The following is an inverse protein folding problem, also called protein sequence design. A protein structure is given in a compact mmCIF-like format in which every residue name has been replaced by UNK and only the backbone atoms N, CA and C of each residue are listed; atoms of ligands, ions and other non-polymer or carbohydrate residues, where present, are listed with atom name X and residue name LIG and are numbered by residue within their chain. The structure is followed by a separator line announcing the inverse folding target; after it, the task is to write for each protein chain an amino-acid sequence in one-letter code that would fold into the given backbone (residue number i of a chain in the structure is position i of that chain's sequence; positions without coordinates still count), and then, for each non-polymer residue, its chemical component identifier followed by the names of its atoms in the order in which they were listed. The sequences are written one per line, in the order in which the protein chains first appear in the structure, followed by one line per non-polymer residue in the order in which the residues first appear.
data_IF_558216108009
#
_entry.id   IF_558216108009
#
_cell.length_a   1.000
_cell.length_b   1.000
_cell.length_c   1.000
_cell.angle_alpha   90.00
_cell.angle_beta   90.00
_cell.angle_gamma   90.00
#
_symmetry.space_group_name_H-M   'P 1'
#
loop_
_entity.id
_entity.type
_entity.pdbx_description
1 polymer ?
#
# COMPACT_ATOMS: atom_id res chain seq x y z
N UNK A 1 -32.69 11.90 6.18
CA UNK A 1 -31.30 11.81 5.28
C UNK A 1 -30.15 11.15 5.76
N UNK A 2 -29.72 10.45 4.96
CA UNK A 2 -28.38 9.68 5.80
C UNK A 2 -26.73 9.86 5.15
N UNK A 3 -26.47 10.16 5.95
CA UNK A 3 -24.88 10.23 5.49
C UNK A 3 -24.40 8.74 6.52
N UNK A 4 -23.48 8.33 5.29
CA UNK A 4 -22.69 7.60 5.42
C UNK A 4 -20.86 7.99 4.71
N UNK A 5 -20.19 6.98 5.78
CA UNK A 5 -19.01 7.53 5.96
C UNK A 5 -18.20 6.18 5.57
N UNK A 6 -17.33 6.06 4.43
CA UNK A 6 -16.76 4.34 4.24
C UNK A 6 -15.65 4.74 3.30
N UNK A 7 -14.54 3.75 3.67
CA UNK A 7 -13.16 3.34 3.11
C UNK A 7 -13.05 2.74 2.26
N UNK A 8 -12.29 2.67 0.86
CA UNK A 8 -12.32 1.69 0.16
C UNK A 8 -11.08 1.95 -0.42
N UNK A 9 -10.16 0.66 -0.90
CA UNK A 9 -8.91 0.97 -1.42
C UNK A 9 -9.07 1.15 -2.64
N UNK A 10 -9.05 2.51 -3.86
CA UNK A 10 -9.51 2.78 -4.74
C UNK A 10 -7.93 2.42 -5.76
N UNK A 11 -6.71 2.25 -5.34
CA UNK A 11 -5.41 2.00 -6.35
C UNK A 11 -4.14 1.28 -5.88
N UNK A 12 -3.89 0.47 -6.26
CA UNK A 12 -2.50 -0.29 -5.31
C UNK A 12 -1.89 -0.07 -6.50
N UNK A 13 -0.50 0.26 -6.66
CA UNK A 13 0.75 0.63 -7.29
C UNK A 13 1.77 -0.44 -7.34
N UNK A 14 2.56 -1.37 -7.67
CA UNK A 14 4.00 -1.49 -8.03
C UNK A 14 4.94 -1.18 -8.34
N UNK A 15 6.09 -0.52 -7.96
CA UNK A 15 6.64 0.40 -7.86
C UNK A 15 8.02 -0.06 -7.59
N UNK A 16 8.78 -0.28 -8.67
CA UNK A 16 10.21 -0.36 -8.84
C UNK A 16 11.11 0.44 -8.19
N UNK A 17 12.07 0.37 -7.09
CA UNK A 17 13.03 1.03 -6.63
C UNK A 17 14.22 -0.13 -6.26
N UNK A 18 15.28 0.65 -7.12
CA UNK A 18 17.03 -0.30 -7.43
C UNK A 18 16.11 -1.73 -7.93
N UNK A 19 16.29 -3.08 -7.61
CA UNK A 19 16.45 -4.27 -7.42
C UNK A 19 15.25 -4.79 -7.01
N UNK A 20 14.02 -4.22 -6.01
CA UNK A 20 13.33 -4.28 -5.01
C UNK A 20 11.93 -3.33 -5.82
N UNK A 21 10.65 -3.68 -4.64
CA UNK A 21 9.43 -3.12 -5.12
C UNK A 21 8.85 -3.02 -4.05
N UNK A 22 8.36 -1.40 -4.08
CA UNK A 22 7.36 -1.57 -3.15
C UNK A 22 5.79 -1.24 -3.40
N UNK A 23 4.23 -1.07 -2.54
CA UNK A 23 3.33 -1.23 -3.08
C UNK A 23 2.96 0.27 -2.65
N UNK A 24 2.18 0.88 -3.22
CA UNK A 24 1.70 2.16 -3.16
C UNK A 24 0.57 1.85 -3.11
N UNK A 25 0.00 2.09 -2.30
CA UNK A 25 -1.77 2.53 -1.82
C UNK A 25 -2.34 3.97 -1.39
N UNK A 26 -3.27 3.26 -2.13
CA UNK A 26 -4.63 4.71 -2.16
C UNK A 26 -5.61 4.33 -1.85
N UNK A 27 -6.32 5.17 -0.58
CA UNK A 27 -7.78 4.81 -0.18
C UNK A 27 -8.68 5.84 0.02
N UNK A 28 -9.59 5.77 -0.75
CA UNK A 28 -10.95 7.15 -0.95
C UNK A 28 -11.53 6.80 0.46
N UNK A 29 -11.76 7.96 0.98
CA UNK A 29 -12.59 8.42 2.48
C UNK A 29 -13.12 9.11 1.63
N UNK A 30 -14.75 8.20 1.38
CA UNK A 30 -15.88 8.89 0.94
C UNK A 30 -16.93 9.03 1.48
N UNK A 31 -17.63 10.25 2.37
CA UNK A 31 -18.95 10.86 2.62
C UNK A 31 -20.25 10.74 1.91
N UNK A 32 -21.25 9.94 1.67
CA UNK A 32 -22.59 9.55 1.12
C UNK A 32 -23.39 10.47 1.77
N UNK A 33 -24.14 10.88 0.88
CA UNK A 33 -25.98 11.06 1.72
C UNK A 33 -26.53 10.34 0.56
N UNK A 34 -27.73 9.93 0.93
CA UNK A 34 -28.54 8.97 0.29
C UNK A 34 -28.26 8.47 -1.19
N UNK A 35 -26.90 7.99 -1.21
CA UNK A 35 -26.12 7.56 -2.21
C UNK A 35 -25.42 8.12 -3.09
N UNK A 36 -25.88 9.60 -3.20
CA UNK A 36 -24.35 10.67 -3.49
C UNK A 36 -23.48 10.78 -3.08
N UNK A 37 -22.20 10.98 -3.77
CA UNK A 37 -20.83 11.37 -2.98
C UNK A 37 -21.21 12.43 -2.92
N UNK A 38 -21.17 13.15 -1.78
CA UNK A 38 -20.80 14.36 -1.28
C UNK A 38 -19.09 15.36 -1.38
N UNK A 39 -18.62 14.23 -0.59
CA UNK A 39 -17.07 14.73 -0.34
C UNK A 39 -15.99 13.42 -0.37
N UNK A 40 -14.73 13.67 -1.04
CA UNK A 40 -13.83 12.30 -1.13
C UNK A 40 -12.65 12.98 -1.26
N UNK A 41 -11.89 12.22 0.36
CA UNK A 41 -10.38 12.49 0.30
C UNK A 41 -9.62 11.29 0.95
N UNK A 42 -8.60 11.03 -0.12
CA UNK A 42 -7.27 10.62 -0.31
C UNK A 42 -5.89 9.94 0.71
N UNK A 43 -5.96 9.24 1.29
CA UNK A 43 -4.66 8.75 1.68
C UNK A 43 -3.87 7.92 1.22
N UNK A 44 -2.84 8.01 1.00
CA UNK A 44 -1.70 7.07 0.66
C UNK A 44 -0.69 6.60 1.47
N UNK A 45 -0.16 5.36 1.62
CA UNK A 45 0.90 4.83 2.22
C UNK A 45 1.35 4.11 1.39
N UNK A 46 2.64 3.46 2.11
CA UNK A 46 4.17 2.80 1.03
C UNK A 46 3.88 1.46 2.17
N UNK A 47 4.13 0.23 1.53
CA UNK A 47 3.99 -1.18 1.78
C UNK A 47 5.43 -1.61 1.75
N UNK A 48 6.44 -1.23 2.12
CA UNK A 48 8.23 -1.84 2.02
C UNK A 48 7.98 -3.56 2.05
N UNK A 49 8.96 -4.31 1.51
CA UNK A 49 9.31 -5.53 1.32
C UNK A 49 9.06 -5.75 2.50
N UNK A 50 9.57 -5.22 3.88
CA UNK A 50 9.43 -5.73 5.10
C UNK A 50 8.48 -5.51 5.85
N UNK A 51 7.33 -5.30 5.45
CA UNK A 51 5.79 -4.90 6.44
C UNK A 51 5.14 -6.36 6.40
N UNK A 52 4.82 -5.97 7.67
CA UNK A 52 3.79 -7.29 8.56
C UNK A 52 2.57 -7.32 7.42
N UNK A 53 2.58 -8.77 6.94
CA UNK A 53 1.59 -8.99 6.58
C UNK A 53 0.38 -8.96 7.16
N UNK A 54 0.27 -9.63 8.18
CA UNK A 54 -0.32 -9.75 9.48
C UNK A 54 -1.56 -8.74 9.92
N UNK A 55 -0.40 -7.61 9.65
CA UNK A 55 -1.34 -6.03 9.84
C UNK A 55 -1.53 -5.84 8.55
N UNK A 56 -1.59 -5.93 7.61
CA UNK A 56 -2.62 -5.65 6.03
C UNK A 56 -4.11 -6.06 6.23
N UNK A 57 -5.16 -5.75 6.25
CA UNK A 57 -5.99 -5.84 6.67
C UNK A 57 -7.09 -5.96 5.50
N UNK A 58 -6.64 -5.36 3.94
CA UNK A 58 -7.54 -5.34 3.16
C UNK A 58 -7.20 -6.79 2.27
N UNK A 59 -7.74 -7.59 1.47
CA UNK A 59 -7.70 -8.88 1.31
C UNK A 59 -6.48 -8.37 -0.10
N UNK A 60 -6.91 -7.71 -1.11
CA UNK A 60 -6.43 -6.98 -2.38
C UNK A 60 -4.99 -6.73 -2.14
N UNK A 61 -4.61 -5.77 -1.30
CA UNK A 61 -3.84 -5.50 -0.78
C UNK A 61 -2.57 -6.66 -0.38
N UNK A 62 -2.65 -7.49 0.46
CA UNK A 62 -2.77 -8.57 1.01
C UNK A 62 -2.00 -9.41 -0.42
N UNK A 63 -2.98 -9.97 -0.71
CA UNK A 63 -2.38 -11.10 -2.00
C UNK A 63 -1.40 -10.58 -3.36
N UNK A 64 -1.43 -8.74 -3.32
CA UNK A 64 -0.92 -8.07 -4.12
C UNK A 64 0.63 -7.97 -3.82
N UNK A 65 0.41 -8.12 -2.15
CA UNK A 65 1.53 -8.00 -1.50
C UNK A 65 2.78 -9.38 -1.73
N UNK A 66 2.12 -10.43 -1.20
CA UNK A 66 2.13 -11.85 -1.44
C UNK A 66 2.82 -12.20 -2.94
N UNK A 67 2.42 -11.32 -3.75
CA UNK A 67 2.57 -11.49 -5.06
C UNK A 67 3.70 -11.21 -5.56
N UNK A 68 4.14 -10.05 -4.85
CA UNK A 68 4.92 -9.12 -5.41
C UNK A 68 6.58 -9.03 -4.57
N UNK A 69 6.64 -9.01 -3.43
CA UNK A 69 6.92 -9.11 -2.03
C UNK A 69 7.53 -11.32 -2.15
N UNK A 70 8.59 -11.10 -3.38
CA UNK A 70 9.04 -12.65 -3.35
C UNK A 70 10.45 -12.57 -2.05
N UNK A 71 11.08 -13.63 -1.73
CA UNK A 71 12.07 -13.96 -1.37
C UNK A 71 13.34 -13.05 -2.22
N UNK A 72 13.38 -13.32 -3.57
CA UNK A 72 14.17 -11.82 -3.90
C UNK A 72 14.17 -11.11 -3.54
N UNK A 73 12.75 -10.20 -3.80
CA UNK A 73 12.94 -8.84 -3.44
C UNK A 73 13.21 -8.71 -2.04
N UNK A 74 12.84 -9.45 -1.07
CA UNK A 74 13.03 -9.21 0.37
C UNK A 74 14.49 -8.87 1.17
N UNK A 75 15.68 -10.02 -0.17
CA UNK A 75 17.13 -9.98 0.11
C UNK A 75 17.63 -9.02 -0.61
N UNK A 76 16.49 -8.25 -1.64
CA UNK A 76 17.25 -7.42 -2.16
C UNK A 76 17.21 -5.86 -1.47
N UNK A 77 15.84 -6.08 -0.92
CA UNK A 77 15.58 -4.70 -0.22
C UNK A 77 16.14 -4.90 1.13
N UNK A 78 17.12 -5.88 1.76
CA UNK A 78 17.71 -5.58 3.19
C UNK A 78 19.48 -5.71 1.90
N UNK A 79 19.61 -5.79 1.09
CA UNK A 79 20.80 -5.34 0.18
C UNK A 79 20.63 -3.69 0.20
N UNK A 80 19.89 -3.89 0.00
CA UNK A 80 19.64 -2.22 -0.76
C UNK A 80 19.73 -1.09 0.89
N UNK A 81 19.46 -1.48 1.69
CA UNK A 81 19.50 -1.04 3.31
C UNK A 81 20.65 -0.72 3.70
N UNK A 82 21.37 -1.80 3.36
CA UNK A 82 22.75 -2.15 3.96
C UNK A 82 23.77 -1.17 3.06
N UNK A 83 22.85 -0.84 2.07
CA UNK A 83 24.44 -0.39 0.90
C UNK A 83 24.24 1.31 1.59
N UNK A 84 22.50 1.44 1.85
CA UNK A 84 22.31 3.16 2.17
C UNK A 84 23.14 3.19 3.48
N UNK A 85 23.26 2.64 4.22
CA UNK A 85 23.70 2.54 6.05
C UNK A 85 25.25 2.88 5.54
N UNK A 86 25.99 2.51 4.10
CA UNK A 86 27.42 2.76 3.75
C UNK A 86 27.24 3.98 3.35
N UNK A 87 26.64 4.50 2.39
CA UNK A 87 26.46 5.29 1.70
C UNK A 87 26.22 6.95 2.57
N UNK A 88 26.18 6.98 3.60
CA UNK A 88 25.47 7.86 4.55
C UNK A 88 27.11 8.21 5.32
#
# INVERSE_FOLDING_TARGET
MSLTKQTITDKIETVKIADHYVLQVRQAIQVIEDGNLLSQNFHRYVLQPDADVSAINDETVKAQFNAVMTDEVKANYTKYLAEEDKAS
#
